data_IF_824224571765
#
_entry.id   IF_824224571765
#
_cell.length_a   1.000
_cell.length_b   1.000
_cell.length_c   1.000
_cell.angle_alpha   90.00
_cell.angle_beta   90.00
_cell.angle_gamma   90.00
#
_symmetry.space_group_name_H-M   'P 1'
#
loop_
_entity.id
_entity.type
_entity.pdbx_description
1 polymer ?
#
# COMPACT_ATOMS: atom_id res chain seq x y z
N UNK A 1 -3.32 16.06 -3.95
CA UNK A 1 -2.51 15.20 -5.05
C UNK A 1 -1.94 14.12 -3.96
N UNK A 2 -1.74 13.21 -4.71
CA UNK A 2 -0.57 12.34 -3.79
C UNK A 2 0.42 12.08 -4.00
N UNK A 3 1.41 11.85 -3.07
CA UNK A 3 2.82 11.56 -2.94
C UNK A 3 3.63 10.85 -3.08
N UNK A 4 2.73 9.35 -2.55
CA UNK A 4 3.32 8.16 -2.56
C UNK A 4 1.99 7.38 -2.41
N UNK A 5 2.38 6.05 -2.53
CA UNK A 5 1.69 4.79 -2.63
C UNK A 5 2.29 3.70 -1.37
N UNK A 6 1.14 3.60 -0.48
CA UNK A 6 1.23 2.58 0.97
C UNK A 6 0.97 1.38 0.24
N UNK A 7 2.04 0.62 0.89
CA UNK A 7 1.44 -1.17 0.84
C UNK A 7 0.64 -1.60 2.06
N UNK A 8 0.14 -2.19 2.02
CA UNK A 8 -0.82 -3.11 3.16
C UNK A 8 0.08 -3.03 4.63
N UNK A 9 1.69 -3.08 4.48
CA UNK A 9 2.31 -2.96 5.47
C UNK A 9 2.76 -1.74 6.34
N UNK A 10 2.79 -1.08 5.24
CA UNK A 10 3.28 0.80 6.00
C UNK A 10 2.31 1.26 6.43
N UNK A 11 0.54 1.00 6.06
CA UNK A 11 -0.28 1.58 6.94
C UNK A 11 -0.75 0.75 7.98
N UNK A 12 -0.39 -0.70 7.87
CA UNK A 12 -0.81 -1.51 9.31
C UNK A 12 0.17 -0.95 10.27
N UNK A 13 1.73 -0.42 9.98
CA UNK A 13 2.77 0.39 10.82
C UNK A 13 2.12 1.18 11.22
N UNK A 14 1.46 2.40 10.42
CA UNK A 14 1.16 3.54 11.63
C UNK A 14 -0.43 3.12 11.67
N UNK A 15 -1.11 2.53 11.10
CA UNK A 15 -2.16 2.52 12.36
C UNK A 15 -1.60 1.52 14.03
N UNK A 16 -1.08 1.01 14.20
CA UNK A 16 -0.55 -0.25 14.86
C UNK A 16 0.92 1.19 15.99
N UNK A 17 1.04 1.58 15.33
CA UNK A 17 2.31 2.09 15.72
C UNK A 17 3.62 1.71 15.77
N UNK A 18 3.45 1.28 15.23
CA UNK A 18 5.31 -0.33 14.54
C UNK A 18 5.84 0.86 14.25
N UNK A 19 7.65 0.78 13.92
CA UNK A 19 8.80 1.33 13.46
C UNK A 19 8.59 1.45 12.37
N UNK A 20 8.66 2.69 11.75
CA UNK A 20 8.57 3.36 10.47
C UNK A 20 7.23 4.30 10.13
N UNK A 21 6.40 4.21 11.06
CA UNK A 21 4.76 4.73 11.84
C UNK A 21 5.18 6.55 11.00
N UNK A 22 6.35 6.90 11.77
CA UNK A 22 6.81 8.26 11.52
C UNK A 22 6.33 8.49 10.16
N UNK A 23 7.62 7.89 9.44
CA UNK A 23 7.69 8.26 7.98
C UNK A 23 6.37 7.96 6.86
N UNK A 24 5.37 7.01 7.34
CA UNK A 24 3.80 6.95 7.14
C UNK A 24 3.45 7.97 7.47
N UNK A 25 3.49 8.44 8.78
CA UNK A 25 2.76 9.34 8.99
C UNK A 25 3.27 11.03 8.35
N UNK A 26 4.20 11.02 8.16
CA UNK A 26 4.30 11.84 6.86
C UNK A 26 3.93 12.01 5.69
N UNK A 27 4.28 11.17 4.98
CA UNK A 27 3.68 10.81 3.58
C UNK A 27 2.63 10.76 3.75
N UNK A 28 1.40 10.31 4.67
CA UNK A 28 -0.22 10.94 4.88
C UNK A 28 -0.74 12.13 4.80
N UNK A 29 0.58 12.63 5.28
CA UNK A 29 0.59 14.58 5.45
C UNK A 29 0.61 15.26 4.48
N UNK A 30 1.42 14.76 3.48
CA UNK A 30 1.67 15.24 2.10
C UNK A 30 0.37 14.83 1.42
N UNK A 31 -0.14 13.48 1.85
CA UNK A 31 -1.29 12.91 0.96
C UNK A 31 -0.22 11.66 0.22
N UNK A 32 -1.49 10.46 0.50
CA UNK A 32 -1.18 9.10 -0.10
C UNK A 32 -2.54 8.57 -0.73
N UNK A 33 -2.10 6.89 -1.45
CA UNK A 33 -2.46 6.87 -1.90
C UNK A 33 -2.12 5.24 -1.74
N UNK A 34 -3.80 3.77 -1.93
CA UNK A 34 -3.56 2.88 -1.50
C UNK A 34 -4.25 1.90 -2.22
N UNK A 35 -4.08 0.80 -2.98
CA UNK A 35 -4.62 0.20 -3.85
C UNK A 35 -5.88 -0.52 -3.33
N UNK A 36 -6.99 -0.52 -3.89
CA UNK A 36 -8.52 -1.31 -2.92
C UNK A 36 -7.76 -2.76 -2.65
N UNK A 37 -7.03 -3.39 -3.30
CA UNK A 37 -6.46 -4.80 -2.92
C UNK A 37 -5.57 -4.53 -1.39
N UNK A 38 -4.39 -3.97 -1.29
CA UNK A 38 -3.70 -3.76 -0.47
C UNK A 38 -4.66 -2.86 1.31
N UNK A 39 -5.80 -2.29 0.85
CA UNK A 39 -6.62 -1.43 2.36
C UNK A 39 -7.19 -2.74 1.99
N UNK A 40 -7.84 -3.62 1.34
CA UNK A 40 -8.74 -5.26 1.93
C UNK A 40 -7.85 -5.90 2.66
N UNK A 41 -6.40 -5.85 2.00
CA UNK A 41 -5.19 -6.49 3.38
C UNK A 41 -5.31 -6.06 4.56
N UNK A 42 -5.49 -4.41 4.66
CA UNK A 42 -5.43 -4.40 5.91
C UNK A 42 -6.36 -4.24 6.88
N UNK A 43 -7.84 -4.54 6.16
CA UNK A 43 -8.48 -4.47 6.84
C UNK A 43 -8.99 -6.20 7.30
N UNK A 44 -8.65 -7.18 6.51
CA UNK A 44 -8.68 -8.31 6.74
C UNK A 44 -7.67 -8.89 8.10
N UNK A 45 -6.46 -8.34 8.16
CA UNK A 45 -4.96 -8.34 9.14
C UNK A 45 -5.92 -7.66 10.35
N UNK A 46 -6.62 -6.54 10.47
CA UNK A 46 -7.44 -6.44 11.68
C UNK A 46 -8.91 -7.17 12.27
N UNK A 47 -9.33 -7.72 10.77
CA UNK A 47 -10.54 -8.38 11.83
C UNK A 47 -9.78 -9.81 12.19
N UNK A 48 -8.69 -10.43 11.51
CA UNK A 48 -7.82 -11.21 12.02
C UNK A 48 -7.28 -11.17 13.98
N UNK A 49 -6.78 -9.80 13.88
CA UNK A 49 -6.63 -9.04 15.34
C UNK A 49 -7.53 -8.91 16.13
N UNK A 50 -9.30 -9.57 15.73
CA UNK A 50 -9.90 -8.86 16.71
C UNK A 50 -10.65 -7.25 16.16
N UNK A 51 -10.62 -6.80 15.44
CA UNK A 51 -11.11 -5.49 15.34
C UNK A 51 -12.21 -5.95 14.45
N UNK A 52 -13.70 -4.83 14.44
CA UNK A 52 -14.83 -4.70 13.68
C UNK A 52 -14.08 -3.44 12.45
N UNK A 53 -14.06 -4.13 11.10
CA UNK A 53 -13.45 -3.77 10.26
C UNK A 53 -14.61 -2.53 9.59
N UNK A 54 -16.05 -2.82 9.45
CA UNK A 54 -17.03 -1.99 9.32
C UNK A 54 -16.56 -0.41 10.14
N UNK A 55 -16.55 -0.94 11.67
CA UNK A 55 -16.54 0.43 12.56
C UNK A 55 -15.22 1.03 12.56
N UNK A 56 -14.33 0.59 12.29
CA UNK A 56 -12.87 0.97 12.02
C UNK A 56 -13.10 1.36 10.95
N UNK A 57 -12.90 0.91 9.34
CA UNK A 57 -13.38 1.91 8.22
C UNK A 57 -14.40 3.38 8.39
N UNK A 58 -14.98 2.79 9.28
CA UNK A 58 -15.80 3.98 9.11
C UNK A 58 -15.46 5.44 10.21
N UNK A 59 -15.09 4.77 11.22
CA UNK A 59 -14.16 5.48 12.18
C UNK A 59 -12.63 6.74 11.62
N UNK A 60 -11.73 5.64 10.61
CA UNK A 60 -11.19 6.65 9.79
C UNK A 60 -11.24 7.10 8.31
N UNK A 61 -12.59 7.16 7.99
CA UNK A 61 -12.92 7.65 6.90
C UNK A 61 -13.77 9.39 7.84
N UNK A 62 -14.24 9.07 9.13
CA UNK A 62 -14.75 10.29 9.36
C UNK A 62 -13.73 11.10 10.09
N UNK A 63 -12.53 10.74 10.45
CA UNK A 63 -11.15 11.06 10.69
C UNK A 63 -10.58 12.31 9.68
N UNK A 64 -10.92 11.71 8.24
CA UNK A 64 -10.08 11.91 7.52
C UNK A 64 -9.08 11.24 6.93
N UNK A 65 -8.84 10.35 7.17
CA UNK A 65 -7.59 9.58 7.27
C UNK A 65 -7.69 8.41 5.81
N UNK A 66 -8.93 7.92 5.63
CA UNK A 66 -9.20 6.74 4.53
C UNK A 66 -10.69 7.91 3.84
N UNK A 67 -10.47 7.87 2.52
CA UNK A 67 -11.01 8.94 1.22
C UNK A 67 -10.15 9.83 1.50
N UNK A 68 -9.60 10.55 2.19
CA UNK A 68 -9.34 12.14 2.13
C UNK A 68 -7.47 12.10 2.06
N UNK A 69 -7.17 11.52 3.10
CA UNK A 69 -5.80 11.66 3.60
C UNK A 69 -5.20 10.98 2.81
N UNK A 70 -5.23 9.62 2.60
CA UNK A 70 -5.17 8.05 1.80
C UNK A 70 -6.00 8.10 1.22
N UNK A 71 -5.91 7.97 -0.12
CA UNK A 71 -7.18 7.86 -1.44
C UNK A 71 -6.87 6.62 -1.88
N UNK A 72 -8.45 5.75 -1.49
CA UNK A 72 -8.37 4.21 -1.80
C UNK A 72 -8.88 4.23 -3.28
N UNK A 73 -7.45 3.53 -4.10
CA UNK A 73 -7.42 3.69 -5.81
C UNK A 73 -8.19 2.58 -6.34
N UNK A 74 -9.06 2.64 -6.88
CA UNK A 74 -9.99 1.08 -7.60
C UNK A 74 -8.87 0.50 -8.35
N UNK A 75 -8.73 -0.78 -8.16
CA UNK A 75 -8.22 -1.99 -9.57
C UNK A 75 -8.87 -1.89 -10.43
N UNK A 76 -8.44 -1.76 -11.37
CA UNK A 76 -8.98 -1.50 -12.62
C UNK A 76 -8.35 -2.67 -14.00
N UNK A 77 -9.33 -2.64 -14.91
CA UNK A 77 -8.97 -4.15 -16.26
C UNK A 77 -7.54 -4.30 -16.51
N UNK A 78 -6.94 -2.44 -16.36
CA UNK A 78 -5.58 -2.09 -16.68
C UNK A 78 -4.12 -2.84 -15.97
N UNK A 79 -4.35 -2.32 -14.45
CA UNK A 79 -4.12 -3.22 -13.45
C UNK A 79 -4.00 -4.55 -13.58
N UNK A 80 -5.24 -5.36 -13.89
CA UNK A 80 -4.99 -6.48 -14.08
C UNK A 80 -3.99 -7.21 -14.73
N UNK A 81 -4.01 -6.28 -16.12
CA UNK A 81 -2.73 -6.72 -16.80
C UNK A 81 -1.80 -6.54 -16.24
N UNK A 82 -1.01 -5.00 -15.64
CA UNK A 82 0.19 -4.43 -15.22
C UNK A 82 0.56 -5.57 -13.93
N UNK A 83 -0.38 -6.41 -13.39
CA UNK A 83 0.51 -7.00 -12.15
C UNK A 83 0.62 -7.96 -12.78
N UNK A 84 -0.16 -8.97 -13.89
CA UNK A 84 0.40 -10.26 -13.91
C UNK A 84 1.83 -9.92 -15.19
N UNK A 85 1.89 -8.67 -15.36
CA UNK A 85 3.03 -8.48 -16.20
C UNK A 85 3.87 -8.55 -14.82
N UNK A 86 4.11 -8.03 -13.82
CA UNK A 86 4.79 -7.98 -12.54
C UNK A 86 5.43 -9.41 -11.90
N UNK A 87 4.88 -10.71 -12.82
CA UNK A 87 4.88 -11.80 -12.12
C UNK A 87 6.22 -12.70 -12.12
N UNK A 88 6.85 -12.08 -13.75
CA UNK A 88 8.43 -13.07 -13.87
C UNK A 88 9.60 -12.31 -12.88
N UNK A 89 9.28 -11.06 -12.94
CA UNK A 89 10.28 -10.05 -12.06
C UNK A 89 10.11 -10.64 -10.61
N UNK A 90 9.31 -11.18 -10.19
CA UNK A 90 8.89 -10.84 -8.36
C UNK A 90 8.71 -12.33 -8.02
N UNK A 91 8.37 -13.48 -9.20
CA UNK A 91 8.41 -14.81 -8.57
C UNK A 91 9.36 -14.95 -7.97
N UNK A 92 10.54 -15.12 -7.89
CA UNK A 92 11.36 -15.46 -7.08
C UNK A 92 11.51 -15.00 -5.70
N UNK A 93 11.08 -13.46 -5.44
CA UNK A 93 11.32 -12.87 -3.91
C UNK A 93 9.79 -13.40 -3.25
N UNK A 94 8.72 -14.52 -3.75
CA UNK A 94 7.25 -14.51 -3.21
C UNK A 94 6.48 -13.22 -3.40
N UNK A 95 6.75 -12.62 -4.26
CA UNK A 95 5.32 -11.41 -4.03
C UNK A 95 3.94 -11.93 -4.58
N UNK A 96 3.23 -11.67 -3.59
CA UNK A 96 1.84 -11.91 -3.30
C UNK A 96 1.05 -11.36 -4.66
N UNK A 97 0.07 -11.30 -4.90
CA UNK A 97 -1.14 -10.76 -5.76
C UNK A 97 -1.03 -9.24 -5.44
N UNK A 98 -1.37 -9.41 -4.09
CA UNK A 98 -1.82 -7.77 -3.45
C UNK A 98 -0.17 -6.78 -3.26
N UNK A 99 1.21 -7.19 -3.21
CA UNK A 99 2.07 -6.74 -3.21
C UNK A 99 2.81 -6.34 -4.78
N UNK A 100 2.15 -6.64 -5.96
CA UNK A 100 2.14 -6.22 -7.27
C UNK A 100 1.23 -5.85 -7.91
N UNK A 101 0.03 -5.27 -6.65
CA UNK A 101 -1.35 -4.64 -6.94
C UNK A 101 -0.75 -3.37 -6.51
N UNK A 102 0.10 -2.99 -5.51
CA UNK A 102 0.73 -1.52 -5.30
C UNK A 102 1.91 -1.47 -5.83
N UNK A 103 2.56 -2.34 -6.56
CA UNK A 103 3.91 -1.81 -7.44
C UNK A 103 3.18 -1.44 -8.73
N UNK A 104 2.11 -1.87 -9.13
CA UNK A 104 1.69 -1.38 -10.25
C UNK A 104 0.91 -0.26 -10.67
N UNK A 105 0.28 0.19 -9.24
CA UNK A 105 -0.04 1.29 -8.89
C UNK A 105 0.84 2.09 -8.84
N UNK A 106 1.76 2.40 -8.01
CA UNK A 106 3.22 3.12 -7.74
C UNK A 106 3.55 3.41 -9.52
N UNK A 107 3.54 2.20 -10.07
CA UNK A 107 4.01 3.11 -11.84
C UNK A 107 3.09 3.66 -12.55
N UNK A 108 1.96 3.45 -12.48
CA UNK A 108 1.01 3.84 -13.10
C UNK A 108 0.64 5.24 -12.20
N UNK A 109 0.76 5.38 -11.51
CA UNK A 109 0.71 7.04 -10.88
C UNK A 109 2.12 7.87 -10.95
N UNK A 110 3.35 7.49 -11.22
CA UNK A 110 4.48 7.53 -10.85
C UNK A 110 4.84 8.28 -9.49
N UNK A 111 4.53 7.61 -8.72
CA UNK A 111 4.96 7.78 -7.68
C UNK A 111 5.92 6.28 -6.79
N UNK A 112 6.51 7.14 -5.81
CA UNK A 112 7.40 6.25 -4.29
C UNK A 112 6.22 5.01 -3.87
N UNK A 113 6.74 3.56 -3.66
CA UNK A 113 6.01 2.79 -2.97
C UNK A 113 6.44 2.82 -1.59
N UNK A 114 5.66 2.89 -0.55
CA UNK A 114 6.23 2.62 1.01
C UNK A 114 6.07 1.49 1.29
N UNK A 115 6.52 0.71 1.63
CA UNK A 115 6.73 -1.02 2.45
C UNK A 115 7.71 -0.79 3.38
N UNK A 116 7.05 -1.90 4.22
CA UNK A 116 8.34 -2.59 5.23
C UNK A 116 8.93 -3.49 4.94
N UNK A 117 8.54 -4.08 3.88
CA UNK A 117 9.82 -5.12 3.27
C UNK A 117 10.98 -4.57 2.22
N UNK A 118 11.88 -4.46 3.13
CA UNK A 118 13.34 -4.03 2.61
C UNK A 118 13.63 -4.95 1.54
N UNK A 119 13.18 -6.32 1.47
CA UNK A 119 13.76 -7.18 0.41
C UNK A 119 13.10 -6.66 -0.84
N UNK A 120 11.76 -5.76 -1.41
CA UNK A 120 11.56 -4.74 -2.72
C UNK A 120 12.51 -3.86 -3.15
N UNK A 121 13.67 -3.48 -2.24
CA UNK A 121 14.54 -2.66 -2.75
C UNK A 121 15.54 -3.31 -4.09
N UNK A 122 15.75 -4.35 -3.69
CA UNK A 122 16.73 -5.30 -4.26
C UNK A 122 15.64 -5.73 -5.80
N UNK A 123 14.37 -5.33 -5.86
CA UNK A 123 13.67 -5.76 -7.40
C UNK A 123 14.13 -4.99 -8.50
N UNK A 124 14.67 -5.43 -9.70
CA UNK A 124 14.82 -4.96 -10.80
C UNK A 124 13.69 -4.78 -11.60
N UNK A 125 12.91 -3.70 -11.10
CA UNK A 125 11.82 -2.92 -11.64
C UNK A 125 12.07 -2.06 -11.96
N UNK A 126 11.24 -1.78 -13.23
CA UNK A 126 11.91 -0.16 -14.40
C UNK A 126 10.86 0.94 -14.22
N UNK A 127 10.95 1.75 -13.67
CA UNK A 127 9.66 2.97 -13.30
C UNK A 127 9.03 2.76 -11.89
N UNK A 128 10.18 1.90 -11.29
CA UNK A 128 9.19 1.42 -10.09
C UNK A 128 10.20 1.96 -8.86
N UNK A 129 10.01 2.79 -8.01
CA UNK A 129 10.71 3.11 -6.74
C UNK A 129 10.06 2.84 -5.56
N UNK A 130 11.19 2.24 -5.04
CA UNK A 130 10.12 1.05 -3.24
C UNK A 130 11.16 2.12 -2.72
N UNK A 131 10.33 2.35 -1.55
CA UNK A 131 11.05 3.44 -0.24
C UNK A 131 10.89 2.16 1.18
N UNK A 132 11.43 1.47 1.44
CA UNK A 132 11.66 1.13 3.22
C UNK A 132 11.26 1.74 3.82
N UNK A 133 10.26 1.63 4.94
CA UNK A 133 9.89 2.86 5.92
C UNK A 133 10.73 2.18 6.94
N UNK A 134 11.69 1.23 7.44
CA UNK A 134 12.20 0.42 8.47
C UNK A 134 13.56 -0.45 7.80
#
# INVERSE_FOLDING_TARGET
MASSVLDASALLAYLQGERGSEQVRDAIGEGAAISAANWAEVLSKLIEAGEDAVALAGRLAREGLIGDAVKVVPLTAEDALAIAQLRPATRASGLSLGDRACLALGRRLGLPVLTTDRAWSDLALADITVRPIR
#
